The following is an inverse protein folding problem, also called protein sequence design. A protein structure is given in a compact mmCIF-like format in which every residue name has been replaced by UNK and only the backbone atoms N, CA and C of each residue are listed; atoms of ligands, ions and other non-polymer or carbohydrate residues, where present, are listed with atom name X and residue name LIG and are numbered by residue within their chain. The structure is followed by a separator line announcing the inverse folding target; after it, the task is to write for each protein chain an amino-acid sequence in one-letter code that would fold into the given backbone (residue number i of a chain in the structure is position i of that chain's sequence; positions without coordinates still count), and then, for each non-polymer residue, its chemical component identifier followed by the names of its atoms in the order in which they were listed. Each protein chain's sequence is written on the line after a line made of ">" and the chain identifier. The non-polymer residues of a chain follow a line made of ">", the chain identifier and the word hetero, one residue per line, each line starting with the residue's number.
data_IF_936670093182
#
_entry.id   IF_936670093182
#
_cell.length_a   1.000
_cell.length_b   1.000
_cell.length_c   1.000
_cell.angle_alpha   90.00
_cell.angle_beta   90.00
_cell.angle_gamma   90.00
#
_symmetry.space_group_name_H-M   'P 1'
#
loop_
_entity.id
_entity.type
_entity.pdbx_description
1 polymer ?
#
# COMPACT_ATOMS: atom_id res chain seq x y z
N UNK A 1 22.00 7.44 12.13
CA UNK A 1 21.12 6.02 13.11
C UNK A 1 19.73 5.80 12.47
N UNK A 2 19.98 4.45 11.86
CA UNK A 2 18.88 3.56 11.09
C UNK A 2 17.44 3.27 12.03
N UNK A 3 16.84 4.08 11.86
CA UNK A 3 15.01 4.50 12.90
C UNK A 3 15.09 2.78 12.38
N UNK A 4 15.02 1.90 13.16
CA UNK A 4 14.51 0.00 13.10
C UNK A 4 12.64 0.55 13.01
N UNK A 5 12.45 0.21 11.94
CA UNK A 5 11.00 0.45 10.83
C UNK A 5 9.71 -0.82 11.65
N UNK A 6 9.22 -0.27 13.01
CA UNK A 6 8.62 -1.09 13.33
C UNK A 6 7.34 -1.23 12.80
N UNK A 7 6.95 -2.48 12.41
CA UNK A 7 5.71 -2.87 11.72
C UNK A 7 4.86 -3.33 12.40
N UNK A 8 3.52 -2.81 12.46
CA UNK A 8 2.61 -3.27 13.12
C UNK A 8 1.54 -4.16 12.65
N UNK A 9 0.64 -5.05 13.30
CA UNK A 9 -0.03 -5.84 13.14
C UNK A 9 -1.67 -5.28 12.96
N UNK A 10 -2.46 -5.72 11.82
CA UNK A 10 -4.01 -5.44 11.67
C UNK A 10 -4.74 -6.65 12.55
N UNK A 11 -5.82 -6.23 12.84
CA UNK A 11 -7.11 -7.48 13.18
C UNK A 11 -7.77 -7.78 11.88
N UNK A 12 -8.58 -8.44 11.93
CA UNK A 12 -9.35 -9.19 10.66
C UNK A 12 -9.92 -8.25 10.23
N UNK A 13 -10.17 -7.85 8.69
CA UNK A 13 -11.15 -7.19 8.01
C UNK A 13 -12.81 -7.06 9.23
N UNK A 14 -12.71 -5.43 8.64
CA UNK A 14 -14.17 -5.68 9.30
C UNK A 14 -15.50 -4.54 8.50
N UNK A 15 -16.13 -4.76 8.89
CA UNK A 15 -17.26 -4.19 7.81
C UNK A 15 -16.81 -4.15 6.33
N UNK A 16 -16.65 -5.45 5.69
CA UNK A 16 -16.37 -5.77 4.41
C UNK A 16 -17.87 -5.48 3.47
N UNK A 17 -18.03 -5.40 2.60
CA UNK A 17 -19.04 -5.77 1.02
C UNK A 17 -18.31 -4.99 -0.17
N UNK A 18 -19.33 -5.66 -1.52
CA UNK A 18 -18.83 -6.06 -2.10
C UNK A 18 -20.04 -5.07 -3.07
N UNK A 19 -19.20 -4.07 -3.76
CA UNK A 19 -20.53 -3.04 -4.88
C UNK A 19 -20.29 -3.38 -6.16
N UNK A 20 -21.11 -4.25 -6.85
CA UNK A 20 -20.64 -3.89 -8.28
C UNK A 20 -21.69 -2.94 -9.29
N UNK A 21 -21.19 -1.91 -9.98
CA UNK A 21 -21.46 -1.01 -10.30
C UNK A 21 -20.71 -0.81 -11.73
N UNK A 22 -21.59 -0.12 -12.82
CA UNK A 22 -20.77 0.32 -13.99
C UNK A 22 -19.26 -0.63 -14.89
N UNK A 23 -19.79 -2.20 -14.38
CA UNK A 23 -18.60 -2.95 -14.73
C UNK A 23 -18.04 -3.20 -14.17
N UNK A 24 -17.76 -2.52 -12.87
CA UNK A 24 -16.33 -2.66 -11.97
C UNK A 24 -16.98 -3.35 -11.17
N UNK A 25 -16.19 -3.97 -9.99
CA UNK A 25 -16.16 -5.03 -8.49
C UNK A 25 -15.66 -3.90 -7.76
N UNK A 26 -15.74 -3.27 -6.82
CA UNK A 26 -15.16 -3.28 -5.56
C UNK A 26 -15.56 -3.58 -4.27
N UNK A 27 -14.37 -3.85 -3.65
CA UNK A 27 -14.36 -4.56 -2.29
C UNK A 27 -14.24 -3.13 -1.41
N UNK A 28 -15.24 -3.32 -0.50
CA UNK A 28 -14.56 -1.94 0.50
C UNK A 28 -14.42 -3.02 1.81
N UNK A 29 -13.31 -2.25 2.61
CA UNK A 29 -13.24 -3.28 3.92
C UNK A 29 -12.77 -2.10 4.48
N UNK A 30 -12.71 -2.38 5.94
CA UNK A 30 -11.49 -1.49 7.17
C UNK A 30 -10.88 -2.98 8.08
N UNK A 31 -9.42 -2.53 7.83
CA UNK A 31 -8.62 -3.24 8.10
C UNK A 31 -7.65 -2.22 9.71
N UNK A 32 -8.50 -2.67 11.25
CA UNK A 32 -7.99 -2.21 11.95
C UNK A 32 -6.76 -2.75 12.90
N UNK A 33 -5.77 -1.56 13.03
CA UNK A 33 -5.01 -2.04 13.63
C UNK A 33 -5.17 -2.96 14.74
N UNK A 34 -4.50 -3.66 15.26
CA UNK A 34 -4.79 -4.82 16.71
C UNK A 34 -4.08 -4.20 17.92
N UNK A 35 -3.43 -2.81 17.69
CA UNK A 35 -3.24 -2.20 19.40
C UNK A 35 -2.89 -0.31 18.80
N UNK A 36 -3.79 0.05 19.47
CA UNK A 36 -3.17 1.69 19.00
C UNK A 36 -2.17 2.00 18.70
N UNK A 37 -1.96 2.63 17.99
CA UNK A 37 -0.01 3.35 17.94
C UNK A 37 -0.38 4.63 17.69
N UNK A 38 1.18 4.97 18.76
CA UNK A 38 1.24 6.94 18.88
C UNK A 38 2.49 6.69 17.95
N UNK A 39 2.31 6.79 16.99
CA UNK A 39 3.60 7.46 16.29
C UNK A 39 3.64 9.22 15.89
N UNK A 40 4.63 9.85 15.62
CA UNK A 40 4.91 10.79 14.55
C UNK A 40 5.21 11.06 13.14
N UNK A 41 5.46 9.35 12.88
CA UNK A 41 5.64 9.29 11.32
C UNK A 41 5.18 7.50 11.34
N UNK A 42 4.56 7.47 10.03
CA UNK A 42 3.92 6.58 9.70
C UNK A 42 3.97 6.23 8.57
N UNK A 43 4.21 5.14 7.81
CA UNK A 43 3.85 4.66 6.47
C UNK A 43 3.20 3.68 6.12
N UNK A 44 2.52 3.41 5.23
CA UNK A 44 0.94 2.79 5.01
C UNK A 44 1.93 2.75 2.71
N UNK A 45 2.00 0.92 3.00
CA UNK A 45 2.58 0.47 1.81
C UNK A 45 1.85 -0.26 1.52
N UNK A 46 1.02 -0.09 0.02
CA UNK A 46 0.04 -1.35 -0.48
C UNK A 46 0.85 -1.72 -1.68
N UNK A 47 0.96 -2.65 -2.37
CA UNK A 47 1.49 -3.62 -2.95
C UNK A 47 1.22 -5.08 -2.80
N UNK A 48 0.74 -5.57 -4.80
CA UNK A 48 0.66 -6.80 -4.53
C UNK A 48 1.67 -7.64 -4.38
N UNK A 49 2.56 -8.61 -3.37
CA UNK A 49 3.80 -9.12 -3.03
C UNK A 49 4.28 -10.65 -4.11
N UNK A 50 3.07 -11.07 -4.91
CA UNK A 50 3.09 -11.77 -5.89
C UNK A 50 2.72 -11.20 -7.63
N UNK A 51 2.88 -9.60 -7.32
CA UNK A 51 3.39 -8.85 -8.71
C UNK A 51 2.55 -8.93 -9.78
N UNK A 52 0.95 -10.14 -9.83
CA UNK A 52 0.25 -10.60 -10.41
C UNK A 52 -0.99 -9.56 -11.13
N UNK A 53 -1.02 -8.47 -9.33
CA UNK A 53 -2.15 -7.44 -9.55
C UNK A 53 -1.68 -6.10 -9.45
N UNK A 54 -1.97 -5.30 -10.28
CA UNK A 54 -1.67 -4.03 -10.30
C UNK A 54 -2.67 -3.02 -8.94
N UNK A 55 -2.29 -2.37 -8.19
CA UNK A 55 -3.22 -1.60 -7.58
C UNK A 55 -2.87 -0.15 -7.63
N UNK A 56 -3.76 0.67 -8.49
CA UNK A 56 -3.49 1.86 -8.47
C UNK A 56 -4.89 2.79 -7.21
N UNK A 57 -4.39 3.79 -6.98
CA UNK A 57 -5.06 4.52 -6.15
C UNK A 57 -6.51 5.46 -7.07
N UNK A 58 -7.35 5.58 -6.49
CA UNK A 58 -8.63 6.43 -7.07
C UNK A 58 -8.38 7.67 -7.78
N UNK A 59 -8.16 8.28 -8.40
CA UNK A 59 -8.22 9.86 -9.46
C UNK A 59 -8.11 10.52 -8.24
N UNK A 60 -9.33 10.56 -7.65
CA UNK A 60 -9.90 11.64 -6.85
C UNK A 60 -10.14 10.87 -4.96
N UNK A 61 -9.47 11.88 -4.04
CA UNK A 61 -9.97 11.18 -2.64
C UNK A 61 -9.49 10.57 -2.46
N UNK A 62 -7.91 9.79 -3.05
CA UNK A 62 -7.54 8.81 -2.25
C UNK A 62 -7.04 7.91 -0.93
N UNK A 63 -6.71 9.33 -0.39
CA UNK A 63 -6.30 8.81 1.22
C UNK A 63 -7.11 9.90 1.83
N UNK A 64 -7.81 10.13 2.97
CA UNK A 64 -7.90 10.71 3.93
C UNK A 64 -7.80 10.50 5.19
N UNK A 65 -7.66 11.42 6.13
CA UNK A 65 -7.41 11.77 7.74
C UNK A 65 -8.71 12.05 8.22
N UNK A 66 -9.31 11.38 9.19
CA UNK A 66 -10.52 11.69 10.00
C UNK A 66 -9.60 12.00 11.42
N UNK A 67 -10.47 13.21 11.84
CA UNK A 67 -9.74 13.91 13.22
C UNK A 67 -8.58 14.27 13.28
N UNK A 68 -7.64 14.15 12.56
CA UNK A 68 -5.98 14.64 12.27
C UNK A 68 -5.68 15.99 12.79
N UNK A 69 -4.69 16.08 13.35
CA UNK A 69 -4.43 17.52 13.59
C UNK A 69 -4.21 18.14 12.29
N UNK A 70 -4.17 19.48 12.09
CA UNK A 70 -4.49 20.44 10.66
C UNK A 70 -2.99 20.59 10.23
N UNK A 71 -1.92 20.22 11.20
CA UNK A 71 -0.45 19.80 10.94
C UNK A 71 0.25 18.97 10.42
N UNK A 72 -0.83 18.03 10.42
CA UNK A 72 -0.07 16.24 9.89
C UNK A 72 -0.26 16.93 8.38
N UNK A 73 1.30 16.20 8.04
CA UNK A 73 1.54 16.16 6.57
C UNK A 73 1.33 14.92 6.19
N UNK A 74 0.57 14.81 4.76
CA UNK A 74 0.23 13.20 3.87
C UNK A 74 1.14 13.77 2.67
N UNK A 75 1.95 12.58 2.36
CA UNK A 75 2.44 13.00 0.96
C UNK A 75 2.11 11.35 0.09
N UNK A 76 2.62 11.20 -1.19
CA UNK A 76 2.34 9.93 -1.62
C UNK A 76 3.90 9.98 -2.25
N UNK A 77 4.05 8.39 -2.43
CA UNK A 77 5.27 7.86 -3.15
C UNK A 77 4.55 6.71 -4.17
N UNK A 78 3.77 7.16 -5.07
CA UNK A 78 3.97 6.17 -6.67
C UNK A 78 4.28 5.53 -7.04
N UNK A 79 4.15 3.87 -7.70
CA UNK A 79 4.69 3.23 -8.22
C UNK A 79 5.30 4.29 -9.84
N UNK A 80 6.61 3.71 -9.90
CA UNK A 80 7.14 4.06 -11.63
C UNK A 80 6.48 3.56 -12.63
N UNK A 81 6.84 3.62 -13.81
CA UNK A 81 6.81 3.20 -14.60
C UNK A 81 7.86 1.80 -15.03
N UNK A 82 7.72 0.48 -14.80
CA UNK A 82 9.03 -0.69 -15.32
C UNK A 82 10.01 0.51 -16.05
N UNK A 83 11.29 0.08 -15.65
CA UNK A 83 12.58 0.46 -16.42
C UNK A 83 12.47 -0.51 -17.42
N UNK A 84 13.14 -1.21 -18.50
CA UNK A 84 13.66 -2.17 -19.45
C UNK A 84 14.24 -3.30 -18.89
N UNK A 85 15.10 -2.86 -17.59
CA UNK A 85 15.82 -4.01 -17.17
C UNK A 85 15.18 -4.89 -15.65
N UNK A 86 13.98 -3.97 -14.90
CA UNK A 86 12.61 -4.51 -14.83
C UNK A 86 11.84 -5.48 -15.54
N UNK A 87 11.20 -4.93 -16.50
CA UNK A 87 10.37 -5.16 -17.39
C UNK A 87 11.05 -6.76 -17.91
N UNK A 88 12.52 -6.77 -17.97
CA UNK A 88 13.14 -8.05 -18.56
C UNK A 88 12.99 -9.42 -17.19
N UNK A 89 13.26 -8.49 -16.18
CA UNK A 89 12.92 -9.45 -15.01
C UNK A 89 11.46 -9.98 -14.85
N UNK A 90 10.85 -8.80 -15.20
CA UNK A 90 9.40 -9.80 -15.60
C UNK A 90 8.41 -10.82 -16.17
N UNK A 91 9.77 -10.51 -17.18
CA UNK A 91 9.43 -11.60 -17.98
C UNK A 91 9.99 -13.11 -17.97
N UNK A 92 10.85 -13.01 -16.98
CA UNK A 92 11.81 -14.22 -16.38
C UNK A 92 10.38 -15.09 -15.69
N UNK A 93 10.00 -13.89 -14.71
CA UNK A 93 8.93 -15.00 -14.21
C UNK A 93 8.72 -16.86 -13.85
N UNK A 94 8.41 -17.24 -15.22
CA UNK A 94 8.04 -18.26 -15.42
C UNK A 94 9.09 -18.85 -15.44
N UNK A 95 10.28 -19.10 -15.23
CA UNK A 95 11.50 -20.17 -14.90
C UNK A 95 11.86 -20.77 -13.48
N UNK A 96 11.90 -19.92 -12.71
CA UNK A 96 12.21 -19.76 -11.83
C UNK A 96 11.16 -18.83 -10.38
N UNK A 97 10.73 -19.53 -9.36
CA UNK A 97 10.08 -18.26 -8.40
C UNK A 97 11.37 -17.39 -8.03
N UNK A 98 10.87 -15.71 -8.07
CA UNK A 98 11.65 -15.24 -7.58
C UNK A 98 11.81 -15.60 -6.37
N UNK A 99 13.24 -14.95 -5.78
CA UNK A 99 13.34 -14.86 -3.85
C UNK A 99 11.75 -13.28 -3.82
N UNK A 100 10.67 -13.28 -4.55
CA UNK A 100 9.79 -12.44 -4.72
C UNK A 100 9.28 -11.65 -3.79
N UNK A 101 9.72 -12.18 -2.24
CA UNK A 101 9.41 -11.14 -1.25
C UNK A 101 9.69 -9.98 -1.15
N UNK A 102 10.31 -9.24 -2.12
CA UNK A 102 10.39 -7.61 -2.04
C UNK A 102 10.52 -7.26 -3.37
N UNK A 103 9.92 -7.68 -4.26
CA UNK A 103 9.83 -7.23 -6.01
C UNK A 103 8.46 -6.50 -6.42
N UNK A 104 7.34 -6.97 -5.19
CA UNK A 104 6.13 -6.03 -5.21
C UNK A 104 6.23 -4.58 -4.80
N UNK A 105 7.17 -4.77 -3.52
CA UNK A 105 7.31 -3.83 -2.77
C UNK A 105 8.08 -2.47 -3.54
N UNK A 106 8.98 -2.72 -4.49
CA UNK A 106 9.09 -2.02 -5.28
C UNK A 106 8.30 -0.77 -6.77
N UNK A 107 6.85 -1.65 -6.69
CA UNK A 107 5.59 -1.13 -7.00
C UNK A 107 4.84 -0.79 -5.85
N UNK A 108 5.20 0.09 -4.60
CA UNK A 108 4.43 -0.24 -3.94
C UNK A 108 3.33 1.53 -3.80
N UNK A 109 2.56 1.20 -3.39
CA UNK A 109 1.82 2.61 -3.02
C UNK A 109 2.11 3.13 -1.79
N UNK A 110 3.25 3.83 -1.39
CA UNK A 110 3.39 4.40 -0.15
C UNK A 110 2.76 5.73 -0.01
N UNK A 111 2.78 5.99 1.11
CA UNK A 111 1.38 7.05 1.78
C UNK A 111 2.20 7.04 3.07
N UNK A 112 3.43 8.14 3.43
CA UNK A 112 4.08 8.62 4.31
C UNK A 112 3.53 9.56 4.73
N UNK A 113 2.70 9.73 6.27
CA UNK A 113 1.95 10.11 7.30
C UNK A 113 3.34 11.07 8.28
N UNK A 114 3.34 12.25 8.08
CA UNK A 114 3.62 13.08 9.80
C UNK A 114 3.32 14.05 10.38
N UNK A 115 3.18 13.94 11.76
CA UNK A 115 2.07 14.38 12.45
C UNK A 115 3.24 15.20 13.17
N UNK A 116 2.79 16.26 13.94
CA UNK A 116 3.97 16.92 15.18
C UNK A 116 4.32 16.05 16.37
#
# INVERSE_FOLDING_TARGET
>A
MPQTARSWKFSDPADHWLEYKNDALTLHFTLPLKTAVTAKAVQIEIYDPTIFVDLEFAKHKRVSLRDAPLQCLLTFDLPHQPTPAEQLRLGQLGNAPLDTSSFGEIFANKIPLKCP
#
